data_IF_956441239835
#
_entry.id   IF_956441239835
#
_cell.length_a   1.000
_cell.length_b   1.000
_cell.length_c   1.000
_cell.angle_alpha   90.00
_cell.angle_beta   90.00
_cell.angle_gamma   90.00
#
_symmetry.space_group_name_H-M   'P 1'
#
loop_
_entity.id
_entity.type
_entity.pdbx_description
1 polymer ?
#
# COMPACT_ATOMS: atom_id res chain seq x y z
N UNK A 1 -24.17 26.43 24.98
CA UNK A 1 -24.64 25.33 23.91
C UNK A 1 -23.26 25.07 23.44
N UNK A 2 -22.42 24.36 23.98
CA UNK A 2 -20.87 23.78 23.26
C UNK A 2 -20.59 22.58 22.71
N UNK A 3 -20.56 22.78 21.34
CA UNK A 3 -20.70 21.76 20.43
C UNK A 3 -19.04 21.07 20.64
N UNK A 4 -19.25 20.23 21.43
CA UNK A 4 -18.26 19.35 21.64
C UNK A 4 -17.97 18.51 20.17
N UNK A 5 -16.22 19.01 19.27
CA UNK A 5 -16.17 18.34 17.98
C UNK A 5 -15.63 17.01 18.35
N UNK A 6 -16.43 15.97 17.66
CA UNK A 6 -15.92 14.88 17.84
C UNK A 6 -14.69 14.40 16.61
N UNK A 7 -13.43 14.61 17.67
CA UNK A 7 -12.51 14.54 16.64
C UNK A 7 -12.75 11.83 16.43
N UNK A 8 -12.79 11.91 14.73
CA UNK A 8 -13.00 10.93 14.72
C UNK A 8 -11.34 10.19 14.25
N UNK A 9 -10.77 9.46 14.80
CA UNK A 9 -9.62 8.68 14.88
C UNK A 9 -9.68 7.69 13.42
N UNK A 10 -8.22 8.69 12.19
CA UNK A 10 -8.68 7.46 11.13
C UNK A 10 -8.68 5.95 11.77
N UNK A 11 -8.78 4.86 11.03
CA UNK A 11 -9.51 3.64 11.37
C UNK A 11 -8.47 2.92 10.65
N UNK A 12 -7.48 2.33 11.23
CA UNK A 12 -6.85 1.96 10.88
C UNK A 12 -7.46 0.22 11.05
N UNK A 13 -6.76 -0.20 9.79
CA UNK A 13 -7.26 -1.95 9.64
C UNK A 13 -6.25 -2.56 11.02
N UNK A 14 -8.10 -3.52 11.36
CA UNK A 14 -7.86 -4.36 12.91
C UNK A 14 -7.23 -5.61 12.21
N UNK A 15 -5.91 -6.00 12.44
CA UNK A 15 -5.17 -7.01 12.35
C UNK A 15 -5.71 -8.16 13.37
N UNK A 16 -5.81 -9.55 12.66
CA UNK A 16 -6.49 -10.56 13.05
C UNK A 16 -5.48 -10.93 14.76
N UNK A 17 -5.70 -10.95 15.41
CA UNK A 17 -5.20 -10.51 16.76
C UNK A 17 -4.68 -11.99 17.18
N UNK A 18 -3.09 -12.67 17.15
CA UNK A 18 -3.09 -13.92 18.10
C UNK A 18 -2.66 -13.41 19.48
N UNK A 19 -3.18 -13.93 20.55
CA UNK A 19 -3.16 -13.40 21.90
C UNK A 19 -3.70 -14.73 22.55
N UNK A 20 -2.97 -14.74 23.61
CA UNK A 20 -3.60 -15.45 24.89
C UNK A 20 -5.11 -14.89 25.33
N UNK A 21 -5.75 -15.37 25.56
CA UNK A 21 -6.90 -14.73 26.30
C UNK A 21 -6.37 -13.88 27.64
N UNK A 22 -6.57 -12.86 28.09
CA UNK A 22 -6.03 -12.15 29.23
C UNK A 22 -4.53 -11.51 29.09
N UNK A 23 -4.13 -11.65 27.87
CA UNK A 23 -2.68 -10.76 27.47
C UNK A 23 -3.47 -8.83 27.00
N UNK A 24 -3.24 -7.92 27.45
CA UNK A 24 -3.21 -6.95 27.21
C UNK A 24 -2.45 -5.91 26.07
N UNK A 25 -1.24 -6.91 25.70
CA UNK A 25 -0.40 -6.69 24.34
C UNK A 25 -0.31 -7.75 23.45
N UNK A 26 -0.95 -7.54 22.66
CA UNK A 26 -0.51 -8.12 20.95
C UNK A 26 0.27 -7.81 20.31
N UNK A 27 1.77 -8.36 19.85
CA UNK A 27 2.62 -7.75 18.91
C UNK A 27 1.68 -7.61 17.14
N UNK A 28 2.00 -6.56 17.05
CA UNK A 28 1.93 -6.40 15.82
C UNK A 28 2.58 -6.56 14.44
N UNK A 29 2.48 -8.06 13.90
CA UNK A 29 2.91 -9.20 13.19
C UNK A 29 2.74 -7.79 11.91
N UNK A 30 3.78 -6.77 11.73
CA UNK A 30 3.75 -6.08 10.42
C UNK A 30 4.64 -6.91 9.27
N UNK A 31 3.90 -6.47 8.29
CA UNK A 31 4.35 -7.62 6.92
C UNK A 31 5.81 -7.25 6.79
N UNK A 32 6.26 -7.98 6.42
CA UNK A 32 8.13 -8.61 6.52
C UNK A 32 8.28 -7.43 5.00
N UNK A 33 7.36 -7.07 4.50
CA UNK A 33 7.66 -6.34 3.68
C UNK A 33 8.66 -4.37 3.98
N UNK A 34 8.69 -4.66 5.03
CA UNK A 34 9.20 -3.32 5.28
C UNK A 34 10.61 -3.21 4.84
N UNK A 35 10.75 -3.04 3.31
CA UNK A 35 12.29 -3.00 2.85
C UNK A 35 11.92 -2.89 1.12
N UNK A 36 10.73 -3.77 0.50
CA UNK A 36 10.69 -4.25 -0.76
C UNK A 36 9.22 -3.40 -0.78
N UNK A 37 9.99 -2.06 -1.35
CA UNK A 37 8.88 -1.09 -2.00
C UNK A 37 8.62 -1.12 -3.17
N UNK A 38 7.69 -1.42 -4.07
CA UNK A 38 7.70 -1.57 -5.67
C UNK A 38 6.30 -0.45 -5.62
N UNK A 39 6.67 0.75 -5.87
CA UNK A 39 5.84 1.75 -6.36
C UNK A 39 4.92 1.85 -8.18
N UNK A 40 3.74 1.26 -8.40
CA UNK A 40 2.85 2.02 -9.34
C UNK A 40 2.49 3.44 -9.21
N UNK A 41 3.39 3.88 -10.41
CA UNK A 41 2.37 5.30 -10.95
C UNK A 41 1.39 5.06 -12.20
N UNK A 42 0.21 5.48 -11.37
CA UNK A 42 -1.10 5.21 -12.82
C UNK A 42 -1.63 6.80 -12.65
N UNK A 43 -2.14 7.15 -13.79
CA UNK A 43 -2.43 8.24 -14.32
C UNK A 43 -3.74 8.03 -15.13
N UNK A 44 -4.92 8.38 -14.07
CA UNK A 44 -6.22 8.20 -15.08
C UNK A 44 -7.41 9.40 -15.16
N UNK A 45 -7.70 9.55 -15.86
CA UNK A 45 -8.93 10.26 -16.59
C UNK A 45 -10.19 10.22 -15.94
N UNK A 46 -10.87 11.46 -15.09
CA UNK A 46 -12.86 10.77 -14.68
C UNK A 46 -13.45 10.46 -16.35
N UNK A 47 -12.78 11.22 -17.35
CA UNK A 47 -13.09 10.50 -18.64
C UNK A 47 -13.34 8.95 -19.11
N UNK A 48 -12.37 8.38 -17.93
CA UNK A 48 -11.98 6.87 -18.11
C UNK A 48 -10.76 6.39 -19.03
N UNK A 49 -10.01 7.87 -19.59
CA UNK A 49 -8.58 7.74 -20.43
C UNK A 49 -7.35 6.76 -19.37
N UNK A 50 -6.69 6.21 -19.23
CA UNK A 50 -5.77 5.73 -18.47
C UNK A 50 -4.54 5.59 -19.31
N UNK A 51 -3.05 6.18 -18.94
CA UNK A 51 -2.08 6.10 -18.82
C UNK A 51 -1.30 4.68 -18.73
N UNK A 52 -0.51 3.72 -19.02
CA UNK A 52 -0.26 2.68 -18.68
C UNK A 52 0.57 2.44 -17.54
N UNK A 53 0.68 2.14 -16.77
CA UNK A 53 1.29 2.43 -15.44
C UNK A 53 2.62 2.41 -15.39
N UNK A 54 3.77 3.24 -14.67
CA UNK A 54 5.25 2.66 -14.57
C UNK A 54 5.35 2.31 -13.11
N UNK A 55 6.28 0.97 -12.89
CA UNK A 55 6.36 0.29 -12.00
C UNK A 55 7.80 0.87 -11.44
N UNK A 56 8.09 1.42 -10.40
CA UNK A 56 9.74 1.82 -9.59
C UNK A 56 9.58 1.42 -8.60
N UNK A 57 10.82 0.36 -9.17
CA UNK A 57 11.74 -0.83 -7.73
C UNK A 57 12.61 0.00 -7.22
N UNK A 58 12.41 -0.62 -5.87
CA UNK A 58 13.95 0.39 -5.03
C UNK A 58 15.28 -0.47 -5.39
N UNK A 59 16.09 0.58 -5.37
CA UNK A 59 17.12 0.33 -6.09
C UNK A 59 17.62 -0.81 -6.77
N UNK A 60 16.14 -0.36 -7.72
CA UNK A 60 16.69 -1.39 -9.49
C UNK A 60 16.76 -0.01 -10.61
N UNK A 61 17.85 -0.41 -11.49
CA UNK A 61 17.55 0.75 -12.57
C UNK A 61 17.10 0.24 -13.57
N UNK A 62 15.94 0.17 -14.19
CA UNK A 62 15.65 -0.26 -15.57
C UNK A 62 15.81 -1.57 -15.91
N UNK A 63 15.57 -2.66 -15.07
CA UNK A 63 16.04 -3.97 -15.49
C UNK A 63 14.97 -5.05 -16.06
N UNK A 64 15.11 -5.11 -17.27
CA UNK A 64 14.20 -5.93 -18.05
C UNK A 64 13.29 -6.99 -17.49
N UNK A 65 14.35 -7.68 -16.69
CA UNK A 65 13.67 -8.81 -15.78
C UNK A 65 12.89 -8.91 -14.85
N UNK A 66 12.22 -7.51 -14.43
CA UNK A 66 11.59 -6.97 -13.58
C UNK A 66 10.12 -6.94 -14.70
N UNK A 67 10.35 -6.69 -15.53
CA UNK A 67 8.64 -6.36 -16.48
C UNK A 67 8.02 -7.60 -16.78
N UNK A 68 8.58 -8.73 -16.17
CA UNK A 68 7.96 -10.07 -16.19
C UNK A 68 7.00 -9.85 -15.70
N UNK A 69 5.57 -10.21 -16.57
CA UNK A 69 4.19 -9.74 -15.97
C UNK A 69 3.39 -8.43 -15.67
N UNK A 70 4.26 -7.36 -16.34
CA UNK A 70 3.90 -6.46 -16.34
C UNK A 70 2.41 -6.12 -17.20
N UNK A 71 2.24 -5.20 -16.74
CA UNK A 71 0.58 -4.84 -17.68
C UNK A 71 0.99 -4.05 -19.20
N UNK A 72 0.44 -4.31 -20.03
CA UNK A 72 0.44 -4.42 -21.54
C UNK A 72 1.30 -2.84 -21.69
N UNK A 73 2.22 -2.42 -22.37
CA UNK A 73 3.00 -0.96 -21.88
C UNK A 73 2.95 0.21 -21.04
N UNK A 74 3.29 -1.01 -19.71
CA UNK A 74 4.11 -0.56 -18.56
C UNK A 74 5.25 -0.37 -18.94
N UNK A 75 5.61 0.69 -18.00
CA UNK A 75 7.25 1.22 -17.60
C UNK A 75 7.77 0.44 -16.78
N UNK A 76 8.93 0.19 -16.93
CA UNK A 76 9.80 -0.79 -15.48
C UNK A 76 11.03 -0.79 -15.66
#
# INVERSE_FOLDING_TARGET
>A
MSTKRVFLPYKKRCQKVLAKKGKSQAGVVASGERGVNTTFVCCASAAGQYVAPMVIFKRKRMAPELADGAPPGSLV
#
